data_IF_440488088498
#
_entry.id   IF_440488088498
#
_cell.length_a   1.000
_cell.length_b   1.000
_cell.length_c   1.000
_cell.angle_alpha   90.00
_cell.angle_beta   90.00
_cell.angle_gamma   90.00
#
_symmetry.space_group_name_H-M   'P 1'
#
loop_
_entity.id
_entity.type
_entity.pdbx_description
1 polymer ?
#
# COMPACT_ATOMS: atom_id res chain seq x y z
N UNK A 1 -11.84 -3.98 -4.23
CA UNK A 1 -12.38 -2.87 -5.62
C UNK A 1 -13.20 -2.94 -5.75
N UNK A 2 -13.57 -1.72 -5.72
CA UNK A 2 -15.36 -1.33 -5.26
C UNK A 2 -16.00 -2.07 -6.86
N UNK A 3 -17.26 -2.80 -6.41
CA UNK A 3 -17.89 -3.46 -7.80
C UNK A 3 -18.47 -2.52 -8.84
N UNK A 4 -18.83 -1.39 -8.29
CA UNK A 4 -19.34 0.02 -9.04
C UNK A 4 -17.67 0.11 -10.65
N UNK A 5 -17.16 -0.10 -9.94
CA UNK A 5 -16.16 0.01 -10.64
C UNK A 5 -15.44 -0.64 -11.51
N UNK A 6 -15.53 -2.06 -11.11
CA UNK A 6 -15.43 -3.50 -11.52
C UNK A 6 -16.24 -4.86 -11.58
N UNK A 7 -17.50 -4.62 -12.10
CA UNK A 7 -18.40 -5.41 -12.13
C UNK A 7 -17.87 -6.24 -12.95
N UNK A 8 -19.35 -6.95 -13.03
CA UNK A 8 -18.90 -8.45 -14.54
C UNK A 8 -18.49 -8.09 -15.35
N UNK A 9 -18.34 -7.17 -15.65
CA UNK A 9 -18.68 -6.80 -17.59
C UNK A 9 -17.00 -5.47 -17.64
N UNK A 10 -16.44 -5.70 -16.65
CA UNK A 10 -14.98 -4.77 -16.40
C UNK A 10 -13.97 -5.59 -17.49
N UNK A 11 -13.77 -5.73 -18.09
CA UNK A 11 -12.84 -5.51 -19.24
C UNK A 11 -10.99 -5.39 -18.74
N UNK A 12 -10.88 -6.54 -18.23
CA UNK A 12 -9.79 -6.53 -17.38
C UNK A 12 -8.59 -6.31 -18.70
N UNK A 13 -7.61 -6.33 -18.69
CA UNK A 13 -6.41 -6.01 -19.29
C UNK A 13 -5.64 -7.21 -20.28
N UNK A 14 -5.58 -7.73 -21.50
CA UNK A 14 -5.52 -9.24 -21.96
C UNK A 14 -3.82 -9.20 -21.53
N UNK A 15 -3.56 -10.72 -20.83
CA UNK A 15 -2.55 -11.21 -20.44
C UNK A 15 -1.43 -10.82 -20.80
N UNK A 16 -1.30 -10.57 -22.63
CA UNK A 16 -0.36 -10.04 -23.36
C UNK A 16 0.23 -9.02 -23.19
N UNK A 17 -0.58 -7.39 -22.47
CA UNK A 17 -1.08 -6.55 -21.58
C UNK A 17 0.57 -6.31 -20.99
N UNK A 18 0.13 -7.50 -19.80
CA UNK A 18 0.82 -7.31 -18.62
C UNK A 18 2.42 -7.35 -18.93
N UNK A 19 2.83 -7.33 -17.88
CA UNK A 19 4.52 -7.33 -18.16
C UNK A 19 4.68 -8.60 -17.49
N UNK A 20 5.80 -9.66 -18.23
CA UNK A 20 5.79 -11.04 -17.40
C UNK A 20 6.97 -10.42 -16.47
N UNK A 21 7.89 -11.45 -15.26
CA UNK A 21 7.95 -11.84 -14.79
C UNK A 21 9.46 -11.05 -14.59
N UNK A 22 9.96 -11.77 -15.70
CA UNK A 22 11.38 -11.02 -16.21
C UNK A 22 11.53 -9.68 -16.15
N UNK A 23 10.64 -8.98 -17.43
CA UNK A 23 10.47 -7.77 -17.56
C UNK A 23 10.44 -7.10 -15.99
N UNK A 24 9.49 -7.43 -15.40
CA UNK A 24 9.44 -6.58 -13.94
C UNK A 24 10.53 -7.15 -13.17
N UNK A 25 11.43 -7.93 -12.88
CA UNK A 25 12.86 -7.96 -12.33
C UNK A 25 13.91 -7.20 -13.06
N UNK A 26 13.67 -7.38 -14.44
CA UNK A 26 14.67 -6.24 -15.00
C UNK A 26 14.60 -4.95 -14.97
N UNK A 27 13.44 -4.28 -14.96
CA UNK A 27 12.58 -3.22 -14.44
C UNK A 27 13.34 -2.47 -12.79
N UNK A 28 13.35 -3.58 -12.07
CA UNK A 28 13.52 -3.38 -10.85
C UNK A 28 14.85 -3.30 -10.24
N UNK A 29 15.64 -4.12 -11.51
CA UNK A 29 17.35 -3.99 -10.89
C UNK A 29 17.49 -2.80 -11.46
N UNK A 30 16.92 -2.30 -12.76
CA UNK A 30 17.34 -0.66 -12.94
C UNK A 30 16.77 0.51 -11.90
N UNK A 31 15.79 0.00 -11.08
CA UNK A 31 15.61 0.82 -10.29
C UNK A 31 16.47 0.91 -8.97
N UNK A 32 16.74 -0.53 -8.91
CA UNK A 32 17.94 -0.79 -7.62
C UNK A 32 19.39 0.09 -7.81
N UNK A 33 19.79 -0.04 -9.20
CA UNK A 33 20.59 0.71 -9.75
C UNK A 33 20.51 2.49 -9.13
N UNK A 34 19.63 2.85 -9.12
CA UNK A 34 18.89 3.96 -8.53
C UNK A 34 18.84 4.16 -7.28
N UNK A 35 19.48 3.09 -6.59
CA UNK A 35 19.55 3.63 -5.12
C UNK A 35 17.75 2.87 -4.46
N UNK A 36 17.13 1.97 -4.93
CA UNK A 36 15.86 1.67 -4.31
C UNK A 36 16.17 0.70 -3.47
N UNK A 37 15.87 0.20 -2.40
CA UNK A 37 16.02 -0.68 -1.55
C UNK A 37 14.57 -1.33 -0.94
N UNK A 38 13.54 -1.09 -1.52
CA UNK A 38 12.36 -1.17 -1.14
C UNK A 38 11.52 -1.96 -2.44
N UNK A 39 10.79 -2.73 -2.58
CA UNK A 39 9.47 -3.05 -3.44
C UNK A 39 8.70 -3.77 -2.31
N UNK A 40 7.39 -2.63 -3.04
CA UNK A 40 6.25 -3.59 -2.48
C UNK A 40 5.19 -3.52 -3.31
N UNK A 41 5.11 -5.14 -3.27
CA UNK A 41 4.39 -5.47 -4.12
C UNK A 41 2.45 -5.30 -3.80
N UNK A 42 1.75 -4.70 -4.34
CA UNK A 42 0.26 -4.34 -4.52
C UNK A 42 -0.42 -4.99 -5.69
N UNK A 43 -1.58 -3.92 -5.81
CA UNK A 43 -2.06 -3.61 -6.97
C UNK A 43 -4.13 -3.98 -6.65
N UNK A 44 -4.65 -4.26 -7.64
CA UNK A 44 -6.21 -4.66 -6.91
C UNK A 44 -5.73 -5.35 -5.93
N UNK A 45 -5.44 -6.61 -5.58
CA UNK A 45 -5.12 -7.50 -4.69
C UNK A 45 -3.90 -8.42 -5.64
N UNK A 46 -3.00 -8.73 -4.78
CA UNK A 46 -1.72 -9.09 -5.58
C UNK A 46 -2.05 -10.58 -5.83
N UNK A 47 -2.43 -11.07 -4.47
CA UNK A 47 -2.36 -12.97 -4.23
C UNK A 47 -3.63 -13.19 -5.48
N UNK A 48 -4.26 -13.04 -5.93
CA UNK A 48 -5.02 -12.94 -7.57
C UNK A 48 -3.99 -13.42 -8.30
N UNK A 49 -2.63 -13.05 -8.72
CA UNK A 49 -1.53 -13.05 -9.58
C UNK A 49 -1.14 -14.77 -9.41
N UNK A 50 -1.52 -15.30 -10.74
CA UNK A 50 -0.99 -16.54 -10.82
C UNK A 50 0.99 -16.28 -10.42
N UNK A 51 1.11 -17.62 -10.12
CA UNK A 51 2.56 -17.68 -9.13
C UNK A 51 2.83 -16.61 -8.76
N UNK A 52 2.64 -15.73 -8.13
CA UNK A 52 3.43 -14.60 -7.72
C UNK A 52 4.51 -14.54 -6.84
N UNK A 53 4.43 -16.14 -6.14
CA UNK A 53 5.73 -16.56 -5.35
C UNK A 53 7.00 -16.60 -6.47
N UNK A 54 6.73 -17.30 -7.65
CA UNK A 54 7.96 -16.81 -8.50
C UNK A 54 8.58 -15.98 -8.77
N UNK A 55 7.55 -14.85 -8.83
CA UNK A 55 8.09 -13.03 -9.09
C UNK A 55 8.75 -12.80 -7.82
N UNK A 56 8.23 -13.00 -6.31
CA UNK A 56 8.74 -13.08 -5.58
C UNK A 56 10.56 -13.43 -5.22
N UNK A 57 10.62 -14.86 -5.77
CA UNK A 57 11.85 -15.65 -5.15
C UNK A 57 13.02 -14.91 -6.65
N UNK A 58 12.45 -14.14 -7.77
CA UNK A 58 13.42 -13.77 -8.57
C UNK A 58 13.58 -12.39 -7.95
N UNK A 59 12.36 -11.49 -7.23
CA UNK A 59 13.02 -10.01 -6.48
C UNK A 59 13.99 -10.24 -5.21
N UNK A 60 14.10 -11.77 -4.73
CA UNK A 60 14.47 -12.02 -3.57
C UNK A 60 16.08 -12.53 -3.75
N UNK A 61 16.07 -12.62 -4.72
CA UNK A 61 17.72 -12.70 -5.25
C UNK A 61 18.65 -10.89 -5.65
N UNK A 62 17.58 -10.13 -5.93
CA UNK A 62 18.34 -9.18 -6.21
C UNK A 62 18.78 -8.38 -4.47
N UNK A 63 20.14 -7.38 -5.11
CA UNK A 63 20.55 -6.73 -3.51
C UNK A 63 20.63 -5.71 -3.79
N UNK A 64 20.24 -4.74 -3.02
CA UNK A 64 20.87 -3.10 -3.00
C UNK A 64 22.37 -2.75 -3.20
N UNK A 65 22.70 -1.89 -3.81
CA UNK A 65 23.68 -1.07 -4.55
C UNK A 65 24.98 -1.01 -3.18
N UNK A 66 24.58 -1.27 -1.75
CA UNK A 66 25.29 -1.18 -0.82
C UNK A 66 25.34 -3.22 -0.43
N UNK A 67 25.42 -4.20 -0.95
CA UNK A 67 24.79 -5.46 -1.06
C UNK A 67 23.74 -6.21 -0.13
N UNK A 68 22.80 -5.40 0.46
CA UNK A 68 22.18 -6.13 1.20
C UNK A 68 20.83 -6.54 0.91
N UNK A 69 20.02 -7.09 1.20
CA UNK A 69 18.34 -7.78 0.49
C UNK A 69 17.47 -6.47 0.10
N UNK A 70 17.02 -6.66 -0.64
CA UNK A 70 15.73 -5.99 -0.68
C UNK A 70 14.90 -6.07 -0.11
N UNK A 71 14.18 -5.15 0.88
CA UNK A 71 13.41 -5.44 1.72
C UNK A 71 11.88 -5.05 0.64
N UNK A 72 11.27 -6.54 0.60
CA UNK A 72 10.35 -7.42 -0.07
C UNK A 72 9.00 -6.98 0.75
N UNK A 73 8.15 -6.07 0.56
CA UNK A 73 6.81 -5.92 1.18
C UNK A 73 5.63 -6.60 0.38
N UNK A 74 4.36 -7.09 0.63
CA UNK A 74 3.04 -6.94 0.33
C UNK A 74 2.15 -6.36 0.85
N UNK A 75 1.09 -5.79 -0.16
CA UNK A 75 -0.08 -5.17 0.27
C UNK A 75 -1.11 -6.12 0.03
N UNK A 76 -2.38 -6.66 1.05
CA UNK A 76 -3.20 -7.44 0.14
C UNK A 76 -4.61 -7.24 1.28
N UNK A 77 -5.68 -7.64 0.52
CA UNK A 77 -6.64 -7.65 1.58
C UNK A 77 -7.14 -9.21 2.44
N UNK A 78 -6.17 -9.47 2.57
CA UNK A 78 -5.91 -10.81 3.59
C UNK A 78 -6.08 -12.23 3.28
N UNK A 79 -7.47 -11.95 2.50
CA UNK A 79 -8.33 -12.88 2.29
C UNK A 79 -7.92 -14.22 1.91
N UNK A 80 -6.84 -14.56 1.01
CA UNK A 80 -6.22 -15.59 0.52
C UNK A 80 -4.79 -15.97 1.24
N UNK A 81 -4.44 -15.10 2.49
CA UNK A 81 -3.05 -15.43 3.51
C UNK A 81 -3.21 -17.05 4.36
N UNK A 82 -4.47 -17.18 4.68
CA UNK A 82 -4.40 -18.89 5.01
C UNK A 82 -3.66 -19.23 4.50
N UNK A 83 -3.97 -19.36 2.79
CA UNK A 83 -3.52 -20.66 1.94
C UNK A 83 -2.24 -20.00 1.51
N UNK A 84 -1.69 -19.11 1.11
CA UNK A 84 -0.49 -18.63 0.82
C UNK A 84 0.66 -17.91 1.92
N UNK A 85 0.28 -17.79 2.63
CA UNK A 85 1.35 -17.14 3.44
C UNK A 85 2.55 -17.62 3.33
N UNK A 86 2.63 -19.25 4.01
CA UNK A 86 3.93 -20.48 3.96
C UNK A 86 4.54 -20.27 2.69
N UNK A 87 4.08 -20.09 1.21
CA UNK A 87 4.55 -20.11 0.30
C UNK A 87 4.95 -18.86 -0.26
N UNK A 88 4.80 -17.94 0.26
CA UNK A 88 5.01 -16.10 0.19
C UNK A 88 6.25 -16.17 1.09
N UNK A 89 6.47 -16.54 2.23
CA UNK A 89 7.85 -16.85 3.06
C UNK A 89 8.58 -17.60 2.71
N UNK A 90 8.51 -18.59 2.04
CA UNK A 90 9.45 -19.59 1.48
C UNK A 90 10.01 -19.20 0.21
N UNK A 91 9.30 -18.41 -0.90
CA UNK A 91 9.93 -17.09 -1.76
C UNK A 91 10.80 -16.08 -1.41
N UNK A 92 10.84 -15.98 0.08
CA UNK A 92 11.60 -14.63 0.34
C UNK A 92 10.93 -13.42 0.43
N UNK A 93 9.45 -13.27 0.66
CA UNK A 93 8.42 -12.32 1.03
C UNK A 93 9.35 -11.69 2.90
N UNK A 94 9.53 -10.59 2.88
CA UNK A 94 9.66 -10.15 4.17
C UNK A 94 9.10 -9.54 5.30
N UNK A 95 8.08 -8.98 4.93
CA UNK A 95 6.85 -8.48 5.53
C UNK A 95 5.36 -8.24 4.59
N UNK A 96 4.43 -8.02 5.24
CA UNK A 96 3.05 -7.90 4.64
C UNK A 96 2.25 -7.11 5.12
N UNK A 97 1.73 -6.00 4.87
CA UNK A 97 0.83 -5.30 5.26
C UNK A 97 -0.86 -5.67 4.82
N UNK A 98 -1.56 -5.92 6.14
CA UNK A 98 -2.97 -6.57 5.60
C UNK A 98 -4.22 -4.96 5.53
N UNK A 99 -4.88 -4.98 4.48
CA UNK A 99 -5.89 -4.17 4.72
C UNK A 99 -7.38 -4.74 5.63
N UNK A 100 -7.75 -4.08 6.61
CA UNK A 100 -8.81 -4.21 7.35
C UNK A 100 -9.59 -2.94 8.23
N UNK A 101 -10.66 -2.69 7.70
CA UNK A 101 -11.11 -1.28 8.08
C UNK A 101 -12.02 -1.37 9.13
N UNK A 102 -12.12 -2.52 9.22
CA UNK A 102 -13.40 -2.98 11.14
C UNK A 102 -12.89 -4.59 11.08
N UNK A 103 -14.04 -4.95 12.13
CA UNK A 103 -14.06 -5.90 13.14
C UNK A 103 -15.30 -6.13 13.28
N UNK A 104 -16.09 -5.71 12.71
CA UNK A 104 -17.38 -5.67 12.37
C UNK A 104 -17.74 -6.21 11.29
N UNK A 105 -18.50 -7.00 10.88
CA UNK A 105 -18.84 -8.15 9.28
C UNK A 105 -19.31 -7.05 8.37
N UNK A 106 -20.90 -6.39 8.89
CA UNK A 106 -21.24 -5.88 8.23
C UNK A 106 -20.54 -4.25 7.74
N UNK A 107 -19.97 -3.39 8.60
CA UNK A 107 -19.18 -2.40 8.38
C UNK A 107 -17.96 -2.88 7.12
N UNK A 108 -17.38 -4.03 7.66
CA UNK A 108 -15.98 -4.43 6.67
C UNK A 108 -16.48 -4.62 5.30
N UNK A 109 -17.58 -5.25 4.98
CA UNK A 109 -18.13 -5.19 3.94
C UNK A 109 -18.49 -4.63 3.18
N UNK A 110 -19.05 -3.51 4.19
CA UNK A 110 -19.95 -1.96 3.74
C UNK A 110 -18.19 -1.22 3.11
N UNK A 111 -17.02 -1.09 4.06
CA UNK A 111 -16.04 -0.63 3.59
C UNK A 111 -15.53 -0.84 2.47
N UNK A 112 -15.34 -2.30 2.27
CA UNK A 112 -14.64 -2.72 0.96
C UNK A 112 -15.15 -3.37 -0.20
N UNK A 113 -16.82 -3.14 -0.22
CA UNK A 113 -17.35 -3.55 -0.73
C UNK A 113 -17.16 -5.34 -1.84
N UNK A 114 -17.24 -6.17 -0.53
CA UNK A 114 -16.50 -7.62 -0.92
C UNK A 114 -17.48 -8.51 0.13
N UNK A 115 -17.38 -9.70 -0.33
CA UNK A 115 -18.51 -10.88 -0.40
C UNK A 115 -17.93 -12.09 0.42
N UNK A 116 -16.72 -11.76 1.18
CA UNK A 116 -15.88 -12.29 1.84
C UNK A 116 -16.15 -11.96 3.41
N UNK A 117 -16.39 -12.54 4.52
CA UNK A 117 -16.17 -12.17 6.04
C UNK A 117 -15.11 -11.57 6.40
N UNK A 118 -15.11 -10.94 7.34
CA UNK A 118 -13.79 -10.08 8.17
C UNK A 118 -12.70 -11.50 9.03
N UNK A 119 -13.80 -12.51 9.49
CA UNK A 119 -12.99 -13.70 9.42
C UNK A 119 -12.20 -14.05 8.65
N UNK A 120 -12.35 -14.00 7.44
CA UNK A 120 -11.42 -14.74 6.31
C UNK A 120 -9.92 -14.09 6.85
N UNK A 121 -10.15 -12.64 7.01
CA UNK A 121 -9.00 -11.59 6.60
C UNK A 121 -8.19 -11.96 7.92
N UNK A 122 -8.63 -11.71 9.54
CA UNK A 122 -8.19 -12.32 10.61
C UNK A 122 -7.45 -14.02 10.70
N UNK A 123 -7.95 -14.66 10.33
CA UNK A 123 -7.36 -15.79 10.21
C UNK A 123 -6.40 -16.08 9.31
N UNK A 124 -6.08 -15.04 8.10
CA UNK A 124 -5.10 -14.59 7.46
C UNK A 124 -4.07 -14.10 7.97
N UNK A 125 -4.35 -13.19 8.89
CA UNK A 125 -2.94 -12.54 9.82
C UNK A 125 -2.61 -14.00 10.57
N UNK A 126 -3.37 -14.55 11.31
CA UNK A 126 -3.02 -15.24 11.93
C UNK A 126 -1.75 -16.13 11.25
N UNK A 127 -2.47 -16.89 10.34
CA UNK A 127 -1.54 -17.51 8.75
C UNK A 127 -0.07 -17.00 8.74
N UNK A 128 -0.64 -16.01 8.87
CA UNK A 128 1.26 -14.87 8.16
C UNK A 128 1.71 -15.23 9.35
N UNK A 129 1.08 -14.57 10.71
CA UNK A 129 1.86 -14.76 12.08
C UNK A 129 2.85 -16.24 12.13
N UNK A 130 1.96 -17.79 11.92
CA UNK A 130 2.51 -18.69 12.00
C UNK A 130 3.27 -19.16 10.46
N UNK A 131 3.30 -18.56 10.16
CA UNK A 131 4.66 -18.62 8.58
C UNK A 131 5.74 -17.96 8.71
N UNK A 132 5.97 -17.40 10.30
CA UNK A 132 7.26 -16.64 10.48
C UNK A 132 7.19 -14.72 10.11
N UNK A 133 6.03 -14.48 9.62
CA UNK A 133 5.88 -13.09 9.55
C UNK A 133 5.69 -12.37 11.13
N UNK A 134 6.68 -11.25 10.95
CA UNK A 134 6.37 -10.78 12.33
C UNK A 134 6.11 -8.75 12.35
N UNK A 135 5.32 -8.63 12.85
CA UNK A 135 4.83 -7.19 13.45
C UNK A 135 4.24 -7.42 11.95
N UNK A 136 3.40 -7.80 11.57
CA UNK A 136 2.13 -7.62 10.22
C UNK A 136 1.58 -6.14 10.54
N UNK A 137 1.74 -5.20 9.62
CA UNK A 137 0.87 -3.91 9.65
C UNK A 137 -0.27 -4.34 9.16
N UNK A 138 -1.35 -4.06 9.85
CA UNK A 138 -2.27 -3.79 9.85
C UNK A 138 -3.25 -2.45 9.30
N UNK A 139 -3.43 -2.17 8.37
CA UNK A 139 -3.89 -0.35 7.37
C UNK A 139 -5.69 -0.35 7.92
N UNK A 140 -5.95 0.75 8.76
CA UNK A 140 -7.71 0.70 8.21
C UNK A 140 -8.00 1.96 7.86
N UNK A 141 -8.41 2.72 6.66
CA UNK A 141 -8.53 4.03 6.41
C UNK A 141 -10.05 4.29 7.23
N UNK A 142 -9.76 5.03 8.06
CA UNK A 142 -10.83 5.80 8.95
C UNK A 142 -11.78 6.69 8.31
N UNK A 143 -13.22 6.76 7.72
CA UNK A 143 -13.87 7.71 6.91
C UNK A 143 -15.42 7.81 8.19
N UNK A 144 -15.58 8.64 8.50
CA UNK A 144 -16.22 9.49 9.62
C UNK A 144 -17.75 9.00 9.18
N UNK A 145 -18.62 8.57 10.39
CA UNK A 145 -19.59 8.05 10.05
C UNK A 145 -20.07 6.63 9.62
N UNK A 146 -18.90 5.84 9.06
CA UNK A 146 -18.83 4.99 8.21
C UNK A 146 -18.28 3.52 9.34
N UNK A 147 -17.02 3.79 9.26
CA UNK A 147 -15.98 3.26 10.49
C UNK A 147 -15.59 3.69 11.32
N UNK A 148 -15.46 5.04 11.89
CA UNK A 148 -14.51 5.84 13.21
C UNK A 148 -15.09 5.10 14.04
N UNK A 149 -16.40 4.39 14.34
CA UNK A 149 -16.53 3.93 15.73
C UNK A 149 -15.92 2.49 16.10
N UNK A 150 -15.65 2.03 14.76
CA UNK A 150 -14.60 0.94 15.21
C UNK A 150 -13.10 0.99 15.02
N UNK A 151 -12.71 2.73 15.50
CA UNK A 151 -11.17 2.93 16.46
C UNK A 151 -10.75 2.50 17.29
N UNK A 152 -11.36 1.97 18.05
CA UNK A 152 -11.38 1.89 19.60
C UNK A 152 -10.76 0.03 19.89
N UNK A 153 -12.33 -0.35 19.21
CA UNK A 153 -12.47 -1.80 18.75
C UNK A 153 -11.22 -1.97 18.08
N UNK A 154 -10.65 -1.89 16.90
CA UNK A 154 -9.46 -1.91 16.16
C UNK A 154 -8.16 -1.88 17.25
N UNK A 155 -7.96 -0.83 17.97
CA UNK A 155 -6.77 -0.44 18.50
C UNK A 155 -6.89 -1.77 19.97
N UNK A 156 -7.50 -2.18 20.39
CA UNK A 156 -7.75 -2.75 21.94
C UNK A 156 -7.53 -4.49 20.67
N UNK A 157 -8.24 -4.47 20.14
CA UNK A 157 -7.85 -6.25 19.06
C UNK A 157 -6.20 -6.12 19.31
N UNK A 158 -5.78 -4.82 18.36
CA UNK A 158 -3.83 -5.36 17.75
C UNK A 158 -3.37 -4.95 19.17
N UNK A 159 -3.26 -4.47 20.31
CA UNK A 159 -2.85 -3.90 21.71
C UNK A 159 -2.20 -5.25 21.64
N UNK A 160 -1.35 -5.09 22.16
CA UNK A 160 -0.35 -6.53 22.66
C UNK A 160 -0.15 -7.76 21.62
N UNK A 161 -0.37 -7.43 20.00
CA UNK A 161 -0.47 -8.59 19.03
C UNK A 161 0.38 -9.16 18.53
N UNK A 162 1.75 -8.28 19.45
CA UNK A 162 2.86 -8.09 18.05
C UNK A 162 2.49 -7.20 16.81
N UNK A 163 1.56 -7.25 16.62
CA UNK A 163 1.19 -6.22 15.13
C UNK A 163 1.24 -4.67 15.37
N UNK A 164 1.21 -4.00 14.02
CA UNK A 164 1.29 -3.15 14.22
C UNK A 164 -0.40 -2.29 13.77
N UNK A 165 -1.11 -1.18 14.20
CA UNK A 165 -2.07 -0.99 13.56
C UNK A 165 -1.79 0.35 13.16
N UNK A 166 -2.18 0.78 12.04
CA UNK A 166 -1.64 2.18 11.61
C UNK A 166 -3.29 2.78 10.69
N UNK A 167 -3.51 3.51 11.11
CA UNK A 167 -5.18 4.72 10.88
C UNK A 167 -4.36 5.18 9.86
N UNK A 168 -5.16 5.66 8.36
CA UNK A 168 -4.83 6.28 7.48
C UNK A 168 -6.65 7.58 7.50
N UNK A 169 -6.21 9.04 7.38
CA UNK A 169 -6.76 9.26 7.15
C UNK A 169 -7.76 9.07 5.47
N UNK A 170 -8.87 9.12 5.38
CA UNK A 170 -9.71 8.87 4.27
C UNK A 170 -9.01 9.86 2.70
N UNK A 171 -9.12 9.79 1.82
CA UNK A 171 -8.10 10.53 0.97
C UNK A 171 -9.33 10.17 -0.30
N UNK A 172 -9.01 11.24 -1.19
CA UNK A 172 -9.60 11.50 -2.56
C UNK A 172 -9.03 10.53 -3.44
N UNK A 173 -8.42 9.23 -3.55
CA UNK A 173 -7.43 8.98 -4.17
C UNK A 173 -8.31 7.79 -5.39
N UNK A 174 -8.22 7.83 -6.06
CA UNK A 174 -8.92 7.72 -7.73
C UNK A 174 -10.00 8.56 -8.11
N UNK A 175 -11.43 8.04 -8.64
CA UNK A 175 -12.47 9.02 -9.18
C UNK A 175 -13.99 8.21 -8.94
N UNK A 176 -14.17 7.40 -8.05
CA UNK A 176 -14.96 6.47 -7.97
C UNK A 176 -15.60 6.33 -6.51
N UNK A 177 -14.73 6.93 -5.07
CA UNK A 177 -14.56 6.86 -4.08
C UNK A 177 -15.75 7.56 -3.14
N UNK A 178 -16.11 8.48 -3.93
CA UNK A 178 -17.04 9.68 -3.69
C UNK A 178 -16.64 10.63 -1.89
N UNK A 179 -15.22 10.46 -2.39
CA UNK A 179 -14.63 11.65 -1.16
C UNK A 179 -14.85 12.96 -1.17
N UNK A 180 -15.27 13.39 0.49
CA UNK A 180 -15.76 14.57 0.72
C UNK A 180 -14.70 14.68 2.29
N UNK A 181 -14.44 15.82 2.01
CA UNK A 181 -13.53 16.64 3.27
C UNK A 181 -14.48 16.41 4.26
N UNK A 182 -15.28 16.35 5.11
CA UNK A 182 -15.90 16.47 6.18
C UNK A 182 -16.04 14.95 6.36
N UNK A 183 -16.25 13.73 5.43
CA UNK A 183 -15.80 12.54 5.71
C UNK A 183 -14.61 11.84 6.60
N UNK A 184 -13.37 13.08 6.66
CA UNK A 184 -12.12 13.14 7.17
C UNK A 184 -12.38 12.84 8.79
N UNK A 185 -11.41 12.13 9.52
CA UNK A 185 -11.54 12.09 10.77
C UNK A 185 -9.72 12.30 10.44
N UNK A 186 -9.14 13.28 11.37
CA UNK A 186 -7.77 13.78 11.29
C UNK A 186 -6.80 12.31 12.33
N UNK A 187 -5.58 12.61 12.51
CA UNK A 187 -4.90 11.50 12.54
C UNK A 187 -4.52 11.85 14.12
N UNK A 188 -4.34 13.28 14.27
CA UNK A 188 -4.77 13.87 15.81
C UNK A 188 -6.24 13.28 16.61
N UNK A 189 -7.15 13.31 15.95
CA UNK A 189 -8.29 13.32 16.51
C UNK A 189 -8.37 11.51 16.95
N UNK A 190 -7.78 10.52 15.73
CA UNK A 190 -7.62 8.88 16.23
C UNK A 190 -6.91 8.81 17.10
N UNK A 191 -5.69 9.75 17.43
CA UNK A 191 -4.61 9.39 18.23
C UNK A 191 -5.38 10.20 19.79
N UNK A 192 -5.80 11.21 19.78
CA UNK A 192 -6.45 11.85 21.15
C UNK A 192 -7.78 10.57 21.57
N UNK A 193 -8.71 10.08 20.84
CA UNK A 193 -9.31 9.02 20.89
C UNK A 193 -8.77 7.90 21.81
N UNK A 194 -7.79 7.16 21.10
CA UNK A 194 -6.91 6.01 21.58
C UNK A 194 -6.28 6.59 23.05
N UNK A 195 -5.52 7.87 23.23
CA UNK A 195 -4.55 8.30 24.39
C UNK A 195 -5.82 8.55 25.46
N UNK A 196 -6.97 8.71 24.95
CA UNK A 196 -7.83 8.61 26.49
C UNK A 196 -8.16 7.70 27.19
N UNK A 197 -8.27 6.23 26.37
CA UNK A 197 -7.98 5.25 27.10
C UNK A 197 -6.94 4.46 27.30
N UNK A 198 -6.04 4.06 26.39
CA UNK A 198 -4.76 4.03 26.30
C UNK A 198 -3.76 5.25 26.00
N UNK A 199 -3.13 5.10 26.97
CA UNK A 199 -2.19 6.54 27.15
C UNK A 199 -1.09 5.62 25.93
N UNK A 200 -0.12 6.85 24.99
CA UNK A 200 0.41 6.78 24.15
C UNK A 200 2.00 8.16 24.22
N UNK A 201 2.67 7.49 23.60
CA UNK A 201 3.69 8.81 23.79
C UNK A 201 4.30 8.84 22.05
N UNK A 202 4.64 10.05 21.44
CA UNK A 202 5.55 9.82 19.93
C UNK A 202 6.58 9.28 20.37
N UNK A 203 6.70 8.34 19.20
CA UNK A 203 8.34 7.84 19.23
C UNK A 203 8.83 7.90 17.51
N UNK A 204 10.13 8.14 17.47
CA UNK A 204 11.15 8.59 16.42
C UNK A 204 10.43 8.07 15.06
N UNK A 205 10.89 8.46 14.00
CA UNK A 205 10.87 7.47 12.68
C UNK A 205 12.03 7.10 12.46
N UNK A 206 11.70 5.87 11.96
CA UNK A 206 12.50 4.18 11.78
C UNK A 206 13.76 4.98 10.84
N UNK A 207 13.28 5.50 9.49
CA UNK A 207 14.04 6.05 8.30
C UNK A 207 13.18 7.24 7.77
N UNK A 208 14.66 8.17 6.81
CA UNK A 208 13.81 9.24 6.32
C UNK A 208 12.56 8.37 5.01
N UNK A 209 11.85 9.69 5.31
CA UNK A 209 10.34 9.66 4.17
C UNK A 209 9.56 8.50 4.39
N UNK A 210 9.61 7.97 6.34
CA UNK A 210 8.86 7.52 6.47
C UNK A 210 7.27 8.38 6.65
N UNK A 211 5.42 7.44 6.41
CA UNK A 211 4.87 8.12 6.11
C UNK A 211 4.26 7.85 7.25
N UNK A 212 3.80 7.09 7.96
CA UNK A 212 3.27 6.75 9.04
C UNK A 212 4.00 7.63 10.47
N UNK A 213 3.66 8.63 11.13
CA UNK A 213 3.45 9.01 12.67
C UNK A 213 3.69 7.50 13.47
N UNK A 214 4.49 7.50 14.20
CA UNK A 214 4.92 6.46 15.29
C UNK A 214 3.82 6.41 16.55
N UNK A 215 3.68 5.92 17.24
CA UNK A 215 2.90 6.16 18.76
C UNK A 215 2.93 4.97 19.65
N UNK A 216 3.98 4.67 20.70
CA UNK A 216 3.89 3.81 21.64
C UNK A 216 2.72 3.44 22.40
N UNK A 217 2.38 2.72 23.34
CA UNK A 217 1.93 2.53 24.41
C UNK A 217 2.37 2.82 25.71
N UNK A 218 2.21 3.44 26.66
CA UNK A 218 2.98 3.75 27.72
C UNK A 218 3.36 2.53 28.57
N UNK A 219 2.08 1.77 28.12
CA UNK A 219 2.23 0.02 29.55
C UNK A 219 3.31 -0.76 28.13
N UNK A 220 3.84 -0.83 27.25
CA UNK A 220 4.50 -1.60 26.49
C UNK A 220 3.57 -2.72 25.47
N UNK A 221 2.72 -2.04 25.42
CA UNK A 221 1.65 -3.43 24.76
C UNK A 221 1.84 -3.10 23.37
N UNK A 222 2.73 -2.49 23.04
CA UNK A 222 3.20 -2.25 21.41
C UNK A 222 2.89 -0.93 20.85
N UNK A 223 3.19 -0.35 19.47
CA UNK A 223 2.86 0.61 18.52
C UNK A 223 1.53 0.65 18.04
N UNK A 224 1.25 1.75 17.88
CA UNK A 224 -0.03 2.39 16.54
C UNK A 224 0.96 3.68 15.46
N UNK A 225 0.29 3.44 13.95
CA UNK A 225 0.95 4.47 13.22
C UNK A 225 -0.33 5.13 12.81
N UNK A 226 -0.31 6.07 12.77
CA UNK A 226 -1.36 7.04 12.00
C UNK A 226 -0.53 8.03 10.30
N UNK A 227 -1.30 8.05 9.84
CA UNK A 227 -0.71 8.68 8.38
C UNK A 227 -1.78 9.47 7.30
N UNK A 228 -1.15 10.75 8.44
CA UNK A 228 -1.95 12.53 8.00
C UNK A 228 -1.73 12.39 6.30
N UNK A 229 -2.28 12.08 5.71
CA UNK A 229 -2.37 11.97 3.80
C UNK A 229 -3.28 13.32 3.43
N UNK A 230 -4.13 14.06 4.43
CA UNK A 230 -5.01 15.08 4.19
C UNK A 230 -4.70 16.00 4.66
N UNK A 231 -4.41 16.15 6.10
CA UNK A 231 -4.30 16.94 7.31
C UNK A 231 -3.35 17.03 7.44
N UNK A 232 -2.20 16.75 7.16
CA UNK A 232 -0.74 16.90 6.99
C UNK A 232 -0.19 16.72 5.75
N UNK A 233 0.21 16.95 4.59
CA UNK A 233 0.49 16.62 3.53
C UNK A 233 1.93 16.51 3.58
N UNK A 234 2.57 15.01 2.93
CA UNK A 234 3.88 14.71 2.68
C UNK A 234 4.86 14.43 1.90
N UNK A 235 4.25 15.83 0.42
CA UNK A 235 4.93 15.27 -0.58
C UNK A 235 6.11 15.84 -0.86
N UNK A 236 7.09 16.55 -0.41
CA UNK A 236 8.37 17.04 -0.45
C UNK A 236 9.22 15.97 0.35
N UNK A 237 8.62 15.25 0.46
CA UNK A 237 9.72 13.67 1.28
C UNK A 237 9.00 12.87 0.86
N UNK A 238 8.58 12.53 0.02
CA UNK A 238 7.86 11.49 -0.83
C UNK A 238 8.76 10.87 -2.15
N UNK A 239 9.28 9.93 -1.96
CA UNK A 239 10.60 9.03 -2.20
C UNK A 239 9.78 7.56 -3.29
N UNK A 240 7.99 7.82 -3.09
CA UNK A 240 7.76 6.65 -3.97
C UNK A 240 7.52 7.02 -5.58
N UNK A 241 7.49 5.44 -6.29
CA UNK A 241 7.34 5.44 -7.15
C UNK A 241 6.39 3.59 -7.53
N UNK A 242 5.38 4.24 -8.68
CA UNK A 242 4.51 2.79 -8.87
C UNK A 242 4.80 2.42 -10.27
N UNK A 243 4.84 1.36 -10.40
CA UNK A 243 4.94 0.48 -11.65
C UNK A 243 3.72 -0.76 -11.90
N UNK A 244 2.94 -0.18 -13.14
CA UNK A 244 1.54 -0.30 -12.79
C UNK A 244 1.83 -2.14 -13.67
N UNK A 245 0.96 -3.12 -13.28
CA UNK A 245 0.93 -4.49 -13.65
C UNK A 245 1.27 -4.37 -15.61
N UNK A 246 1.08 -3.80 -16.26
CA UNK A 246 1.13 -2.62 -17.53
C UNK A 246 2.40 -2.32 -17.84
N UNK A 247 3.23 -1.91 -17.00
CA UNK A 247 4.33 -1.34 -17.03
C UNK A 247 4.55 0.08 -17.77
N UNK A 248 3.69 0.84 -16.90
CA UNK A 248 3.44 1.90 -16.68
C UNK A 248 3.64 2.60 -15.67
N UNK A 249 4.60 3.86 -15.28
CA UNK A 249 5.97 4.18 -14.35
C UNK A 249 4.62 5.34 -13.95
N UNK A 250 4.11 5.33 -12.69
CA UNK A 250 3.82 6.56 -12.02
C UNK A 250 4.63 7.47 -10.78
N UNK A 251 4.44 8.91 -10.64
CA UNK A 251 5.44 8.75 -9.76
C UNK A 251 4.23 9.79 -8.19
N UNK A 252 3.20 9.80 -8.37
CA UNK A 252 1.94 10.32 -7.82
C UNK A 252 0.90 9.38 -7.37
N UNK A 253 0.78 9.32 -6.39
CA UNK A 253 -0.71 8.22 -6.47
C UNK A 253 -2.18 9.01 -6.91
N UNK A 254 -1.71 10.40 -6.72
CA UNK A 254 -2.90 11.06 -7.97
C UNK A 254 -2.81 11.65 -9.13
N UNK A 255 -2.21 10.58 -9.59
CA UNK A 255 -1.38 10.82 -11.27
C UNK A 255 -2.89 10.95 -12.09
N UNK A 256 -3.01 11.74 -13.23
CA UNK A 256 -3.94 11.31 -14.14
C UNK A 256 -3.71 10.41 -15.48
N UNK A 257 -2.20 10.11 -15.58
CA UNK A 257 -0.97 9.63 -16.50
C UNK A 257 -0.19 8.75 -15.96
N UNK A 258 0.56 7.54 -16.23
CA UNK A 258 1.67 7.24 -16.23
C UNK A 258 2.81 7.05 -17.57
N UNK A 259 4.38 6.90 -17.22
CA UNK A 259 5.04 7.07 -18.32
C UNK A 259 5.09 5.31 -19.15
N UNK A 260 5.19 5.00 -20.45
CA UNK A 260 5.06 4.01 -21.00
C UNK A 260 6.40 3.21 -20.52
N UNK A 261 6.97 2.43 -19.20
CA UNK A 261 8.38 2.06 -19.66
C UNK A 261 7.95 0.33 -20.17
N UNK A 262 7.05 -0.15 -20.88
CA UNK A 262 6.78 -1.61 -21.45
C UNK A 262 7.29 -1.06 -23.09
N UNK A 263 6.73 0.10 -23.25
CA UNK A 263 7.52 0.92 -24.70
C UNK A 263 8.62 0.76 -25.32
N UNK A 264 9.15 0.89 -23.64
CA UNK A 264 11.06 1.23 -24.34
C UNK A 264 11.73 -0.07 -24.18
N UNK A 265 10.87 -1.07 -22.68
CA UNK A 265 11.70 -2.26 -22.73
C UNK A 265 11.45 -3.32 -23.82
N UNK A 266 10.36 -3.20 -24.53
CA UNK A 266 9.72 -4.04 -25.61
C UNK A 266 10.54 -3.68 -26.87
N UNK A 267 10.79 -2.67 -26.83
CA UNK A 267 11.33 -1.70 -28.36
C UNK A 267 12.90 -2.03 -28.60
N UNK A 268 13.49 -3.09 -27.33
CA UNK A 268 14.48 -3.69 -27.10
C UNK A 268 15.75 -2.21 -26.60
N UNK A 269 15.24 -1.51 -25.91
CA UNK A 269 15.96 -0.43 -24.66
C UNK A 269 17.18 -1.51 -23.77
N UNK A 270 18.24 -0.67 -24.13
CA UNK A 270 19.73 -0.92 -22.87
C UNK A 270 19.11 -0.58 -21.70
N UNK A 271 19.48 -1.93 -20.66
CA UNK A 271 19.56 -1.02 -19.24
C UNK A 271 19.62 0.30 -18.90
N UNK A 272 20.87 0.98 -19.57
CA UNK A 272 21.35 1.82 -19.87
C UNK A 272 20.15 3.43 -19.81
N UNK A 273 19.42 2.81 -21.10
CA UNK A 273 18.27 3.84 -21.66
C UNK A 273 17.18 4.00 -20.92
N UNK A 274 17.22 2.59 -20.40
CA UNK A 274 15.62 2.54 -19.25
C UNK A 274 16.30 3.26 -17.81
N UNK A 275 17.20 3.07 -17.46
CA UNK A 275 18.17 3.83 -16.25
C UNK A 275 17.81 5.28 -16.58
N UNK A 276 18.64 5.89 -17.70
CA UNK A 276 18.36 7.25 -17.95
C UNK A 276 16.87 8.05 -18.33
N UNK A 277 16.13 7.37 -18.68
CA UNK A 277 14.66 7.53 -18.43
C UNK A 277 13.94 7.26 -17.57
N UNK A 278 14.32 6.59 -16.07
CA UNK A 278 13.45 6.54 -15.06
C UNK A 278 13.83 7.72 -14.24
N UNK A 279 15.83 7.94 -14.42
CA UNK A 279 16.20 9.05 -13.92
C UNK A 279 15.39 10.32 -14.51
N UNK A 280 15.44 10.71 -15.84
CA UNK A 280 14.60 11.98 -16.11
C UNK A 280 13.78 12.12 -15.54
N UNK A 281 12.11 11.46 -15.28
CA UNK A 281 10.81 11.17 -15.01
C UNK A 281 11.31 11.38 -13.71
N UNK A 282 11.69 10.83 -13.03
CA UNK A 282 12.31 11.24 -11.55
C UNK A 282 12.68 12.79 -11.46
N UNK A 283 13.86 13.39 -11.51
CA UNK A 283 14.08 14.47 -11.91
C UNK A 283 13.47 15.67 -11.90
N UNK A 284 12.25 14.91 -13.24
CA UNK A 284 11.68 16.13 -13.59
C UNK A 284 10.20 16.24 -12.92
N UNK A 285 9.59 15.29 -11.73
CA UNK A 285 8.78 15.14 -10.95
C UNK A 285 8.83 16.32 -10.29
N UNK A 286 7.25 17.00 -10.72
CA UNK A 286 6.85 18.34 -9.95
C UNK A 286 5.68 17.73 -9.05
N UNK A 287 5.22 16.43 -8.80
CA UNK A 287 4.09 16.14 -8.08
C UNK A 287 4.18 16.44 -6.17
N UNK A 288 2.64 17.55 -6.30
CA UNK A 288 2.70 17.71 -4.82
C UNK A 288 1.04 18.13 -4.75
N UNK A 289 0.34 16.89 -5.28
CA UNK A 289 -1.58 17.00 -4.91
C UNK A 289 -1.70 16.96 -3.74
N UNK A 290 -1.38 16.53 -2.82
CA UNK A 290 -1.81 16.52 -1.19
C UNK A 290 -1.52 17.89 -0.46
N UNK A 291 -0.42 18.56 -0.95
CA UNK A 291 -0.08 19.91 -0.62
C UNK A 291 -1.28 21.19 -1.45
N UNK A 292 -1.54 20.77 -2.81
CA UNK A 292 -2.40 21.90 -3.34
C UNK A 292 -3.75 21.41 -3.15
N UNK A 293 -4.39 20.00 -2.61
CA UNK A 293 -5.84 19.72 -2.54
C UNK A 293 -6.33 20.94 -2.35
N UNK A 294 -7.67 21.30 -3.08
CA UNK A 294 -8.84 21.99 -2.63
C UNK A 294 -10.16 21.78 -3.53
N UNK A 295 -10.93 22.35 -3.64
CA UNK A 295 -12.09 22.31 -4.23
C UNK A 295 -11.91 22.19 -5.77
N UNK A 296 -10.92 23.16 -6.50
CA UNK A 296 -10.66 22.86 -7.38
C UNK A 296 -9.48 21.68 -8.31
N UNK A 297 -8.71 21.20 -7.75
CA UNK A 297 -8.41 19.64 -7.68
C UNK A 297 -9.12 18.59 -7.68
N UNK A 298 -10.29 18.58 -6.82
CA UNK A 298 -11.11 16.95 -6.60
C UNK A 298 -12.09 17.12 -8.23
N UNK A 299 -12.26 17.74 -8.96
CA UNK A 299 -12.48 17.52 -10.54
C UNK A 299 -11.37 17.09 -10.92
N UNK A 300 -10.35 16.70 -11.00
CA UNK A 300 -9.44 16.05 -11.94
C UNK A 300 -9.35 14.63 -11.67
N UNK A 301 -9.37 13.78 -13.18
CA UNK A 301 -9.29 12.97 -13.66
C UNK A 301 -7.95 11.97 -12.74
N UNK A 302 -8.21 11.48 -12.25
CA UNK A 302 -7.26 10.59 -11.72
C UNK A 302 -6.90 8.77 -12.08
N UNK A 303 -6.11 8.15 -11.76
CA UNK A 303 -5.78 7.15 -11.82
C UNK A 303 -6.79 6.28 -10.88
N UNK A 304 -7.41 4.84 -10.95
CA UNK A 304 -7.95 4.25 -9.88
C UNK A 304 -6.94 3.93 -8.88
N UNK A 305 -6.79 3.76 -7.23
CA UNK A 305 -5.82 3.71 -7.01
C UNK A 305 -6.00 1.45 -6.93
N UNK A 306 -7.03 1.16 -7.44
CA UNK A 306 -6.79 -0.51 -7.75
C UNK A 306 -6.04 -0.92 -8.37
N UNK A 307 -5.37 -0.10 -9.71
CA UNK A 307 -4.93 -0.15 -11.13
C UNK A 307 -3.57 0.15 -10.68
N UNK A 308 -2.94 0.82 -10.04
CA UNK A 308 -1.67 1.32 -9.65
C UNK A 308 -1.32 1.32 -8.44
N UNK A 309 -2.04 0.71 -7.54
CA UNK A 309 -1.31 0.18 -6.01
C UNK A 309 -0.92 1.12 -5.24
N UNK A 310 -1.89 1.41 -4.03
CA UNK A 310 -1.73 1.58 -2.61
C UNK A 310 -1.11 1.37 -1.52
#
# INVERSE_FOLDING_TARGET
>A
MPKSVFDRDYAFLPQSSLLRFEEIERIVKVFVSHGVEKVRLTGGEPLLRKDLEALIARLARLTTVEGQALDLTLTTNGSLLTRKAALLRDAGLQRITVSLDALDDDVFRAMNDVDFPVGDVLDGIDAAARAGFRSIKVNMVVKRGVNDHQILPMARHFRGSGHVLRFIEFMDVGASNGWRLDDVISSRDVVASIHAIHPLEPIAAQYGGEVAERWRYLDGSGEIGVISSVTQPFCADCSRARLSTEGRLYTCLFAASGHDLRGLLRGGASDEQLAGAIAHLWQSRADRYSEIRSSQTLGQRKIEMSYIGG
#
